data_IF_972995347383
#
_entry.id   IF_972995347383
#
_cell.length_a   1.000
_cell.length_b   1.000
_cell.length_c   1.000
_cell.angle_alpha   90.00
_cell.angle_beta   90.00
_cell.angle_gamma   90.00
#
_symmetry.space_group_name_H-M   'P 1'
#
loop_
_entity.id
_entity.type
_entity.pdbx_description
1 polymer ?
#
# COMPACT_ATOMS: atom_id res chain seq x y z
N UNK A 1 30.96 -8.73 -46.53
CA UNK A 1 29.65 -9.34 -45.74
C UNK A 1 29.30 -8.60 -44.87
N UNK A 2 28.39 -7.69 -44.99
CA UNK A 2 27.46 -7.05 -44.30
C UNK A 2 26.55 -7.61 -43.11
N UNK A 3 27.49 -7.74 -41.76
CA UNK A 3 26.70 -8.08 -40.52
C UNK A 3 25.52 -7.05 -40.42
N UNK A 4 24.41 -7.10 -40.72
CA UNK A 4 23.62 -6.35 -40.63
C UNK A 4 22.97 -6.26 -39.08
N UNK A 5 23.55 -6.18 -38.30
CA UNK A 5 23.11 -6.17 -36.71
C UNK A 5 21.59 -5.39 -36.75
N UNK A 6 20.56 -6.17 -37.09
CA UNK A 6 19.28 -5.18 -36.81
C UNK A 6 19.38 -5.30 -35.31
N UNK A 7 19.45 -4.10 -34.84
CA UNK A 7 19.22 -3.67 -33.61
C UNK A 7 17.86 -3.62 -33.69
N UNK A 8 17.60 -4.83 -32.13
CA UNK A 8 16.57 -5.46 -32.18
C UNK A 8 15.12 -4.65 -31.72
N UNK A 9 14.55 -4.30 -32.12
CA UNK A 9 13.30 -3.40 -31.73
C UNK A 9 12.93 -3.47 -30.52
N UNK A 10 12.33 -2.43 -29.40
CA UNK A 10 12.19 -2.90 -28.34
C UNK A 10 10.92 -3.72 -28.89
N UNK A 11 10.38 -4.62 -27.84
CA UNK A 11 9.02 -4.93 -28.53
C UNK A 11 7.97 -4.33 -26.57
N UNK A 12 6.64 -4.27 -27.32
CA UNK A 12 5.78 -3.44 -26.21
C UNK A 12 4.96 -4.47 -25.75
N UNK A 13 4.17 -4.66 -24.56
CA UNK A 13 3.25 -5.72 -24.37
C UNK A 13 2.45 -4.87 -23.31
N UNK A 14 1.44 -5.58 -23.34
CA UNK A 14 0.49 -4.97 -22.31
C UNK A 14 0.04 -6.30 -21.37
N UNK A 15 -0.73 -6.25 -20.74
CA UNK A 15 -1.25 -7.44 -19.99
C UNK A 15 -2.31 -7.20 -18.68
N UNK A 16 -2.37 -8.62 -18.12
CA UNK A 16 -3.39 -8.25 -16.54
C UNK A 16 -2.32 -8.95 -15.77
N UNK A 17 -2.19 -9.20 -14.67
CA UNK A 17 -2.14 -9.41 -13.05
C UNK A 17 -3.12 -9.87 -11.98
N UNK A 18 -2.56 -10.94 -11.44
CA UNK A 18 -3.32 -11.11 -10.49
C UNK A 18 -2.40 -11.04 -9.36
N UNK A 19 -2.60 -10.56 -8.16
CA UNK A 19 -1.86 -10.76 -7.36
C UNK A 19 -2.14 -10.96 -5.54
N UNK A 20 -1.68 -11.92 -4.46
CA UNK A 20 -2.16 -12.24 -3.80
C UNK A 20 -0.85 -11.92 -2.82
N UNK A 21 -1.04 -12.33 -1.59
CA UNK A 21 -0.17 -11.96 -0.50
C UNK A 21 -0.43 -11.15 0.94
N UNK A 22 0.40 -11.14 1.87
CA UNK A 22 0.41 -10.71 3.27
C UNK A 22 0.82 -9.60 3.25
N UNK A 23 0.81 -8.51 3.97
CA UNK A 23 0.92 -7.33 4.83
C UNK A 23 1.28 -7.30 6.24
N UNK A 24 1.99 -7.06 6.75
CA UNK A 24 2.44 -6.99 8.16
C UNK A 24 2.24 -5.33 8.36
N UNK A 25 1.35 -4.71 9.10
CA UNK A 25 1.34 -3.39 9.80
C UNK A 25 1.57 -3.30 11.24
N UNK A 26 2.13 -2.51 11.51
CA UNK A 26 2.91 -1.86 12.64
C UNK A 26 2.46 -0.74 13.07
N UNK A 27 1.93 -0.27 13.79
CA UNK A 27 1.27 1.25 14.00
C UNK A 27 0.80 1.31 15.38
N UNK A 28 0.95 2.84 15.73
CA UNK A 28 1.14 3.75 17.24
C UNK A 28 0.15 4.65 16.73
N UNK A 29 -0.84 5.10 17.79
CA UNK A 29 -1.82 5.73 18.11
C UNK A 29 -1.34 6.74 19.32
N UNK A 30 -0.94 7.72 19.14
CA UNK A 30 -0.92 8.56 20.42
C UNK A 30 -2.04 9.81 20.69
N UNK A 31 -2.38 9.13 21.74
CA UNK A 31 -3.51 10.17 22.07
C UNK A 31 -3.23 11.57 22.74
N UNK A 32 -2.95 12.86 22.18
CA UNK A 32 -2.24 14.13 22.89
C UNK A 32 -3.19 14.90 23.44
N UNK A 33 -3.03 15.52 24.36
CA UNK A 33 -3.74 16.73 24.84
C UNK A 33 -3.04 17.67 24.08
N UNK A 34 -4.06 18.16 23.35
CA UNK A 34 -4.02 19.79 22.38
C UNK A 34 -3.62 21.05 23.60
N UNK A 35 -2.31 21.48 23.62
CA UNK A 35 -2.17 22.76 24.34
C UNK A 35 -3.12 23.51 25.36
N UNK A 36 -3.43 22.47 25.93
CA UNK A 36 -3.91 22.84 27.38
C UNK A 36 -2.96 21.68 28.56
N UNK A 37 -2.03 22.67 29.24
CA UNK A 37 -1.21 21.95 30.24
C UNK A 37 -2.47 22.06 31.38
N UNK A 38 -3.30 20.85 31.66
CA UNK A 38 -3.90 21.04 32.46
C UNK A 38 -3.22 19.68 33.39
N UNK A 39 -2.83 19.74 34.75
CA UNK A 39 -2.35 18.97 35.79
C UNK A 39 -3.21 17.88 35.33
N UNK A 40 -2.71 16.68 35.38
CA UNK A 40 -3.66 15.17 35.14
C UNK A 40 -3.39 14.44 34.18
N UNK A 41 -3.31 15.23 32.99
CA UNK A 41 -3.98 14.53 31.42
C UNK A 41 -2.60 13.71 31.16
N UNK A 42 -2.03 12.18 31.04
CA UNK A 42 -1.30 11.99 30.27
C UNK A 42 -1.29 11.41 28.52
N UNK A 43 -0.15 11.89 28.24
CA UNK A 43 -0.46 11.20 26.95
C UNK A 43 -0.68 9.52 26.89
N UNK A 44 -1.49 9.08 26.05
CA UNK A 44 -1.51 7.50 26.12
C UNK A 44 -0.86 7.17 24.78
N UNK A 45 -0.37 6.24 24.58
CA UNK A 45 0.27 5.57 23.24
C UNK A 45 -0.51 4.25 23.39
N UNK A 46 -0.91 3.77 22.28
CA UNK A 46 -1.59 2.17 21.87
C UNK A 46 -0.72 2.00 20.74
N UNK A 47 0.07 1.18 20.67
CA UNK A 47 0.21 -0.20 19.97
C UNK A 47 -0.08 -0.85 19.25
N UNK A 48 -0.57 -1.38 18.48
CA UNK A 48 -0.84 -2.34 17.09
C UNK A 48 -0.12 -3.20 16.20
N UNK A 49 0.04 -4.65 16.50
CA UNK A 49 0.31 -4.94 15.10
C UNK A 49 -0.58 -5.72 14.76
N UNK A 50 -0.63 -5.52 13.09
CA UNK A 50 -2.14 -6.85 12.42
C UNK A 50 -1.19 -7.04 10.75
N UNK A 51 -1.34 -8.48 11.04
CA UNK A 51 -1.37 -8.99 9.50
C UNK A 51 -2.58 -9.39 8.71
N UNK A 52 -2.45 -8.91 7.95
CA UNK A 52 -3.85 -8.70 6.70
C UNK A 52 -3.29 -9.70 4.99
N UNK A 53 -4.72 -10.11 4.65
CA UNK A 53 -3.91 -10.75 3.39
C UNK A 53 -4.52 -9.96 2.59
N UNK A 54 -4.27 -10.03 1.15
CA UNK A 54 -4.61 -8.97 0.42
C UNK A 54 -4.84 -9.79 -1.26
N UNK A 55 -5.44 -9.63 -2.16
CA UNK A 55 -5.92 -9.86 -3.12
C UNK A 55 -6.37 -8.84 -4.20
N UNK A 56 -5.14 -8.45 -5.70
CA UNK A 56 -5.87 -7.40 -6.29
C UNK A 56 -5.92 -7.85 -7.64
N UNK A 57 -6.42 -7.23 -8.49
CA UNK A 57 -5.54 -7.55 -10.06
C UNK A 57 -5.21 -6.12 -10.30
N UNK A 58 -4.89 -5.86 -11.68
CA UNK A 58 -4.10 -4.99 -12.02
C UNK A 58 -4.10 -4.76 -13.59
N UNK A 59 -3.60 -3.91 -14.09
CA UNK A 59 -3.20 -3.50 -15.71
C UNK A 59 -1.81 -3.40 -15.86
N UNK A 60 -0.96 -4.23 -16.96
CA UNK A 60 0.31 -3.25 -17.16
C UNK A 60 0.66 -2.89 -18.70
N UNK A 61 1.54 -2.27 -18.78
CA UNK A 61 2.32 -1.78 -19.72
C UNK A 61 3.76 -1.86 -19.80
N UNK A 62 4.47 -3.03 -20.64
CA UNK A 62 5.75 -2.69 -20.64
C UNK A 62 6.24 -2.64 -22.17
N UNK A 63 8.29 -2.59 -21.85
CA UNK A 63 8.43 -2.36 -23.30
C UNK A 63 9.98 -3.31 -22.81
N UNK A 64 10.15 -4.57 -23.43
CA UNK A 64 11.48 -4.74 -23.42
C UNK A 64 12.12 -4.85 -24.07
N UNK A 65 13.94 -4.84 -24.08
CA UNK A 65 15.19 -3.99 -24.46
C UNK A 65 15.90 -5.53 -24.45
N UNK A 66 16.12 -5.79 -25.98
CA UNK A 66 17.07 -6.65 -26.14
C UNK A 66 17.03 -8.24 -25.23
N UNK A 67 15.82 -8.40 -25.25
CA UNK A 67 15.31 -9.32 -24.12
C UNK A 67 15.89 -9.59 -22.50
N UNK A 68 16.39 -8.45 -22.51
CA UNK A 68 16.77 -8.56 -21.18
C UNK A 68 16.58 -7.81 -19.89
N UNK A 69 16.30 -6.52 -20.66
CA UNK A 69 15.68 -5.56 -19.83
C UNK A 69 14.08 -5.04 -20.08
N UNK A 70 13.38 -5.51 -18.93
CA UNK A 70 11.94 -4.63 -18.96
C UNK A 70 11.71 -3.70 -18.69
N UNK A 71 11.14 -2.53 -18.43
CA UNK A 71 10.46 -1.15 -18.17
C UNK A 71 9.16 -1.54 -18.25
N UNK A 72 8.35 -1.15 -17.24
CA UNK A 72 6.69 -1.06 -17.34
C UNK A 72 6.24 -0.18 -16.35
N UNK A 73 5.06 0.12 -16.65
CA UNK A 73 4.18 0.64 -15.65
C UNK A 73 2.58 -0.76 -15.10
N UNK A 74 2.38 -0.55 -13.98
CA UNK A 74 1.55 -1.29 -13.95
C UNK A 74 -0.11 -0.21 -12.59
N UNK A 75 -1.02 -0.41 -13.49
CA UNK A 75 -2.34 -0.04 -12.16
C UNK A 75 -2.97 -0.43 -11.61
N UNK A 76 -3.45 -0.44 -10.70
CA UNK A 76 -4.30 -1.53 -9.64
C UNK A 76 -5.25 -0.64 -9.64
N UNK A 77 -6.72 -0.35 -9.98
CA UNK A 77 -7.80 0.45 -10.45
C UNK A 77 -9.06 -0.07 -9.27
N UNK A 78 -8.47 -0.74 -8.54
CA UNK A 78 -9.62 -1.76 -7.70
C UNK A 78 -9.50 -1.04 -6.05
N UNK A 79 -10.35 -0.78 -5.45
CA UNK A 79 -10.06 -0.27 -3.62
C UNK A 79 -9.91 -1.71 -3.12
N UNK A 80 -9.00 -2.04 -2.53
CA UNK A 80 -8.83 -2.82 -0.93
C UNK A 80 -9.19 -2.11 0.34
N UNK A 81 -10.30 -2.54 0.69
CA UNK A 81 -10.59 -2.19 2.44
C UNK A 81 -10.04 -3.40 3.13
N UNK A 82 -9.55 -2.61 4.46
CA UNK A 82 -9.38 -3.52 5.73
C UNK A 82 -10.78 -4.03 6.55
N UNK A 83 -11.13 -4.79 7.26
CA UNK A 83 -11.94 -4.92 7.99
C UNK A 83 -12.23 -3.61 8.70
N UNK A 84 -13.21 -3.46 9.17
CA UNK A 84 -13.68 -2.39 10.42
C UNK A 84 -13.45 -2.42 11.50
N UNK A 85 -12.68 -2.23 12.15
CA UNK A 85 -12.04 -2.10 13.86
C UNK A 85 -12.99 -0.94 14.56
N UNK A 86 -13.96 -1.79 15.38
CA UNK A 86 -14.93 -0.88 16.57
C UNK A 86 -13.73 -1.01 17.60
N UNK A 87 -14.10 -0.19 18.64
CA UNK A 87 -13.38 0.12 20.12
C UNK A 87 -14.43 0.96 20.40
N UNK A 88 -14.99 0.29 21.79
CA UNK A 88 -15.46 1.17 22.57
C UNK A 88 -14.95 2.20 23.64
N UNK A 89 -14.95 3.59 23.83
CA UNK A 89 -14.16 4.37 24.20
C UNK A 89 -14.81 4.53 25.20
N UNK A 90 -14.32 5.35 26.76
CA UNK A 90 -14.91 6.14 27.93
C UNK A 90 -14.23 6.53 28.00
N UNK A 91 -14.35 8.38 28.35
CA UNK A 91 -13.95 9.19 28.94
C UNK A 91 -14.26 8.79 30.58
N UNK A 92 -12.93 9.16 31.45
CA UNK A 92 -13.34 8.84 32.72
C UNK A 92 -13.78 10.87 33.50
N UNK A 93 -14.79 10.26 33.96
CA UNK A 93 -15.41 11.67 34.57
C UNK A 93 -14.75 12.18 35.05
N UNK A 94 -14.04 13.83 34.67
CA UNK A 94 -13.89 14.80 35.18
C UNK A 94 -14.84 15.37 36.06
N UNK A 95 -13.96 16.19 37.20
CA UNK A 95 -14.45 16.66 38.30
C UNK A 95 -15.92 17.58 38.06
N UNK A 96 -16.10 17.87 36.94
CA UNK A 96 -17.71 18.32 36.53
C UNK A 96 -18.39 18.14 35.33
N UNK A 97 -18.31 17.04 35.03
CA UNK A 97 -19.03 16.07 34.13
C UNK A 97 -19.50 14.50 35.09
N UNK A 98 -20.32 14.80 35.70
CA UNK A 98 -20.99 13.87 36.51
C UNK A 98 -21.93 12.51 35.63
N UNK A 99 -21.80 12.13 34.18
CA UNK A 99 -21.92 11.02 34.03
C UNK A 99 -20.81 10.56 33.03
N UNK A 100 -20.55 9.37 32.90
CA UNK A 100 -19.17 8.66 32.07
C UNK A 100 -19.59 9.03 30.73
N UNK A 101 -18.82 9.70 29.68
CA UNK A 101 -19.16 9.43 28.37
C UNK A 101 -18.68 8.52 27.75
N UNK A 102 -19.62 7.69 27.21
CA UNK A 102 -19.11 6.06 26.51
C UNK A 102 -19.58 6.15 25.01
N UNK A 103 -18.71 5.84 24.50
CA UNK A 103 -19.13 5.82 22.86
C UNK A 103 -18.07 5.20 21.86
N UNK A 104 -18.77 4.54 20.76
CA UNK A 104 -18.41 3.66 19.86
C UNK A 104 -17.33 4.03 19.07
N UNK A 105 -16.22 4.00 18.50
CA UNK A 105 -15.49 4.42 17.45
C UNK A 105 -15.18 3.39 16.61
N UNK A 106 -15.22 3.60 15.19
CA UNK A 106 -14.84 2.63 14.08
C UNK A 106 -13.99 3.24 12.90
N UNK A 107 -12.62 2.74 12.89
CA UNK A 107 -11.88 2.66 11.62
C UNK A 107 -11.95 1.62 10.52
N UNK A 108 -11.67 2.10 9.61
CA UNK A 108 -11.70 1.45 8.20
C UNK A 108 -10.60 2.23 7.18
N UNK A 109 -9.66 1.44 6.69
CA UNK A 109 -9.01 2.10 5.62
C UNK A 109 -8.95 1.19 3.92
N UNK A 110 -9.57 2.40 3.62
CA UNK A 110 -9.05 1.89 2.10
C UNK A 110 -7.96 2.35 1.45
N UNK A 111 -7.78 1.37 0.20
CA UNK A 111 -6.50 1.66 -0.49
C UNK A 111 -6.93 1.49 -1.81
N UNK A 112 -6.31 2.97 -2.97
CA UNK A 112 -6.69 2.65 -4.16
C UNK A 112 -6.29 3.34 -5.19
N UNK A 113 -5.88 3.40 -6.47
CA UNK A 113 -5.31 3.80 -6.89
C UNK A 113 -3.31 3.65 -7.23
N UNK A 114 -3.29 2.16 -6.96
CA UNK A 114 -2.16 2.14 -7.01
C UNK A 114 -1.11 1.85 -8.31
N UNK A 115 -0.15 2.87 -8.68
CA UNK A 115 0.62 3.08 -9.58
C UNK A 115 2.12 2.27 -9.00
N UNK A 116 2.55 1.58 -9.82
CA UNK A 116 3.84 0.84 -9.78
C UNK A 116 4.70 0.98 -11.38
N UNK A 117 5.75 1.75 -11.23
CA UNK A 117 6.92 1.49 -12.66
C UNK A 117 7.52 0.98 -11.73
N UNK A 118 8.52 -0.32 -12.80
CA UNK A 118 9.05 -1.52 -12.62
C UNK A 118 9.76 -1.79 -13.60
N UNK A 119 11.25 -2.60 -13.33
CA UNK A 119 12.27 -3.05 -13.96
C UNK A 119 12.22 -3.94 -13.80
N UNK A 120 12.67 -5.45 -15.00
CA UNK A 120 12.97 -6.54 -14.81
C UNK A 120 14.14 -6.58 -15.31
N UNK A 121 15.44 -7.56 -15.05
CA UNK A 121 16.45 -8.10 -15.32
C UNK A 121 15.98 -9.35 -15.82
N UNK A 122 16.35 -9.83 -17.03
CA UNK A 122 16.28 -11.30 -17.47
C UNK A 122 17.99 -11.76 -16.71
N UNK A 123 17.71 -12.83 -16.22
CA UNK A 123 18.84 -13.76 -15.53
C UNK A 123 19.22 -15.30 -16.63
N UNK A 124 19.02 -16.49 -15.94
CA UNK A 124 19.65 -17.12 -16.34
C UNK A 124 17.80 -18.00 -16.99
N UNK A 125 17.59 -18.84 -17.98
CA UNK A 125 16.81 -19.03 -18.65
C UNK A 125 15.67 -18.20 -18.73
N UNK A 126 14.41 -18.44 -18.00
CA UNK A 126 13.33 -17.36 -17.77
C UNK A 126 12.97 -16.86 -16.84
N UNK A 127 14.13 -16.85 -15.44
CA UNK A 127 14.51 -16.13 -14.72
C UNK A 127 14.73 -14.53 -14.85
N UNK A 128 13.80 -13.80 -13.97
CA UNK A 128 14.30 -12.50 -13.76
C UNK A 128 14.45 -11.62 -12.23
N UNK A 129 15.37 -10.93 -12.15
CA UNK A 129 14.97 -9.89 -11.01
C UNK A 129 14.52 -8.43 -11.37
N UNK A 130 13.27 -8.30 -10.39
CA UNK A 130 12.31 -7.16 -10.40
C UNK A 130 12.59 -6.28 -9.14
N UNK A 131 12.52 -4.82 -9.39
CA UNK A 131 12.64 -3.60 -8.51
C UNK A 131 11.48 -2.87 -9.04
N UNK A 132 11.06 -2.44 -8.45
CA UNK A 132 9.68 -1.29 -8.14
C UNK A 132 9.56 -0.23 -7.69
N UNK A 133 9.00 0.80 -8.25
CA UNK A 133 8.44 1.75 -7.30
C UNK A 133 7.14 1.98 -6.85
N UNK A 134 6.08 2.30 -5.80
CA UNK A 134 5.01 2.10 -5.67
C UNK A 134 4.49 3.21 -4.91
N UNK A 135 3.34 3.91 -5.75
CA UNK A 135 2.64 4.71 -4.94
C UNK A 135 1.30 4.03 -4.88
N UNK A 136 0.49 4.67 -3.83
CA UNK A 136 -1.04 4.77 -3.15
C UNK A 136 -1.66 5.19 -2.37
N UNK A 137 -3.01 5.62 -2.77
CA UNK A 137 -3.52 6.88 -1.99
C UNK A 137 -4.56 5.30 -1.12
N UNK A 138 -4.16 6.18 0.10
CA UNK A 138 -4.77 5.66 1.65
C UNK A 138 -5.98 6.51 1.92
N UNK A 139 -6.90 6.21 1.82
CA UNK A 139 -7.95 6.80 2.59
C UNK A 139 -8.73 6.29 3.87
N UNK A 140 -8.77 7.21 5.29
CA UNK A 140 -9.23 6.54 6.07
C UNK A 140 -10.48 6.84 6.72
N UNK A 141 -11.54 5.93 6.58
CA UNK A 141 -13.07 6.37 6.71
C UNK A 141 -13.20 5.99 8.18
N UNK A 142 -13.49 6.82 8.91
CA UNK A 142 -14.21 6.98 10.51
C UNK A 142 -15.03 7.54 10.78
N UNK A 143 -15.61 6.18 11.57
CA UNK A 143 -16.76 7.03 12.64
C UNK A 143 -16.26 7.36 14.69
N UNK A 144 -15.72 8.20 14.72
CA UNK A 144 -14.59 8.60 15.84
C UNK A 144 -16.05 9.27 16.94
N UNK A 145 -15.97 8.39 18.40
CA UNK A 145 -16.68 9.16 19.34
C UNK A 145 -16.48 10.49 19.44
N UNK A 146 -14.87 11.04 19.48
CA UNK A 146 -14.26 12.37 19.34
C UNK A 146 -14.53 13.30 18.23
N UNK A 147 -15.35 12.82 17.30
CA UNK A 147 -15.61 13.39 15.78
C UNK A 147 -14.09 13.98 15.62
N UNK A 148 -13.13 13.40 15.54
CA UNK A 148 -11.61 13.61 15.32
C UNK A 148 -11.61 12.65 13.71
N UNK A 149 -10.98 13.24 12.78
CA UNK A 149 -10.65 12.45 11.65
C UNK A 149 -9.49 12.82 11.40
N UNK A 150 -8.77 12.12 10.42
CA UNK A 150 -7.24 11.51 10.14
C UNK A 150 -6.78 11.90 8.96
N UNK A 151 -8.26 11.87 7.80
CA UNK A 151 -8.13 12.52 6.24
C UNK A 151 -7.53 11.36 5.39
N UNK A 152 -6.85 11.63 4.29
CA UNK A 152 -6.15 10.93 3.35
C UNK A 152 -5.04 11.06 3.20
N UNK A 153 -4.10 9.85 2.49
CA UNK A 153 -2.74 10.33 2.25
C UNK A 153 -2.47 9.38 1.03
N UNK A 154 -1.47 9.77 0.58
CA UNK A 154 -0.45 9.29 -0.44
C UNK A 154 0.91 8.21 0.12
N UNK A 155 0.83 6.67 -0.12
CA UNK A 155 1.76 6.52 0.68
C UNK A 155 3.13 5.98 -0.54
N UNK A 156 4.16 5.91 -0.52
CA UNK A 156 5.34 5.21 -1.46
C UNK A 156 5.77 4.56 -0.83
N UNK A 157 6.33 3.03 -1.70
CA UNK A 157 7.11 2.18 -1.17
C UNK A 157 7.93 1.42 -2.44
N UNK A 158 8.91 0.56 -1.77
CA UNK A 158 9.61 0.19 -2.77
C UNK A 158 9.39 -1.75 -3.13
N UNK A 159 8.82 -1.71 -4.13
CA UNK A 159 9.60 -3.08 -4.21
C UNK A 159 10.60 -4.39 -5.08
N UNK A 160 11.01 -5.43 -4.59
CA UNK A 160 11.84 -6.11 -5.07
C UNK A 160 11.65 -7.63 -5.19
N UNK A 161 11.93 -8.30 -5.89
CA UNK A 161 12.07 -9.81 -5.92
C UNK A 161 12.59 -10.16 -6.99
N UNK A 162 11.66 -11.36 -7.64
CA UNK A 162 12.09 -12.27 -8.94
C UNK A 162 11.23 -13.13 -9.12
N UNK A 163 11.15 -13.18 -10.43
CA UNK A 163 10.18 -13.95 -11.00
C UNK A 163 10.65 -15.18 -12.25
N UNK A 164 9.97 -15.73 -12.58
CA UNK A 164 9.83 -16.46 -14.26
C UNK A 164 8.95 -16.41 -15.47
N UNK A 165 9.30 -16.11 -16.43
CA UNK A 165 8.41 -16.11 -17.70
C UNK A 165 8.75 -17.00 -18.47
N UNK A 166 7.39 -17.49 -18.84
CA UNK A 166 7.06 -18.53 -20.10
C UNK A 166 6.34 -17.75 -21.52
N UNK A 167 7.26 -17.60 -22.65
CA UNK A 167 6.29 -16.79 -23.90
C UNK A 167 6.41 -18.07 -25.02
N UNK A 168 5.69 -17.87 -25.74
CA UNK A 168 5.15 -18.74 -26.82
C UNK A 168 5.25 -18.13 -28.07
N UNK A 169 5.57 -18.65 -29.06
CA UNK A 169 5.65 -17.70 -30.53
C UNK A 169 4.65 -16.83 -30.85
N UNK A 170 3.80 -16.56 -30.43
CA UNK A 170 2.58 -15.80 -30.65
C UNK A 170 2.42 -14.61 -29.86
N UNK A 171 3.25 -14.43 -29.42
CA UNK A 171 3.58 -13.07 -28.80
C UNK A 171 3.17 -13.33 -27.18
N UNK A 172 2.21 -14.19 -26.78
CA UNK A 172 1.58 -14.34 -25.88
C UNK A 172 2.95 -15.04 -24.44
N UNK A 173 2.73 -14.51 -23.13
CA UNK A 173 3.51 -14.79 -22.10
C UNK A 173 3.21 -14.80 -20.70
N UNK A 174 3.54 -15.65 -19.53
CA UNK A 174 2.89 -15.23 -18.67
C UNK A 174 4.46 -15.59 -17.45
N UNK A 175 4.08 -14.57 -16.55
CA UNK A 175 5.02 -14.42 -15.50
C UNK A 175 4.39 -14.95 -14.54
N UNK A 176 5.09 -15.54 -13.22
CA UNK A 176 4.89 -15.73 -11.83
C UNK A 176 6.27 -15.30 -11.09
N UNK A 177 5.63 -14.14 -10.16
CA UNK A 177 6.92 -13.72 -9.22
C UNK A 177 6.35 -13.66 -7.91
N UNK A 178 7.07 -13.17 -7.13
CA UNK A 178 7.24 -13.11 -5.36
C UNK A 178 8.12 -11.43 -5.42
N UNK A 179 7.29 -10.47 -4.87
CA UNK A 179 7.91 -9.62 -4.58
C UNK A 179 7.49 -9.33 -3.10
N UNK A 180 9.31 -8.69 -2.46
CA UNK A 180 8.95 -8.09 -1.22
C UNK A 180 8.37 -6.36 -1.28
N UNK A 181 7.34 -6.05 -0.95
CA UNK A 181 6.94 -4.35 -0.62
C UNK A 181 7.23 -4.12 0.76
N UNK A 182 8.16 -2.69 0.49
CA UNK A 182 8.46 -2.49 1.44
C UNK A 182 7.88 -0.21 1.19
N UNK A 183 7.12 -0.14 2.06
CA UNK A 183 6.24 0.99 1.91
C UNK A 183 7.02 2.29 3.14
N UNK A 184 6.80 3.09 3.04
CA UNK A 184 7.27 4.32 3.86
C UNK A 184 6.71 4.65 4.70
N UNK A 185 7.35 4.44 6.06
CA UNK A 185 6.62 4.74 7.28
C UNK A 185 5.93 6.12 6.98
N UNK A 186 4.43 6.51 7.67
CA UNK A 186 3.44 7.19 7.58
C UNK A 186 3.29 7.74 9.04
N UNK A 187 2.82 8.72 8.98
CA UNK A 187 2.44 9.94 10.11
C UNK A 187 1.14 10.58 9.91
N UNK A 188 -0.20 10.56 10.27
CA UNK A 188 -0.82 11.26 10.06
C UNK A 188 -1.58 11.47 11.26
N UNK A 189 -2.27 13.06 11.44
CA UNK A 189 -2.74 14.05 12.69
C UNK A 189 -4.03 14.36 12.38
N UNK A 190 -4.75 13.95 13.31
CA UNK A 190 -6.25 14.34 13.60
C UNK A 190 -6.35 15.59 13.60
N UNK A 191 -7.43 16.02 13.03
CA UNK A 191 -8.36 16.94 13.07
C UNK A 191 -9.81 16.74 13.72
N UNK A 192 -10.09 18.40 14.86
CA UNK A 192 -11.31 18.12 15.32
C UNK A 192 -12.30 18.41 14.30
N UNK A 193 -13.82 18.13 15.11
CA UNK A 193 -14.93 18.53 13.97
C UNK A 193 -15.13 20.10 13.63
N UNK A 194 -14.32 20.99 14.00
CA UNK A 194 -13.59 22.18 13.96
C UNK A 194 -12.58 22.80 12.61
N UNK A 195 -12.39 21.17 12.06
CA UNK A 195 -10.71 21.32 11.14
C UNK A 195 -9.57 21.69 12.17
N UNK A 196 -9.50 22.01 13.52
CA UNK A 196 -8.34 21.94 14.19
C UNK A 196 -7.62 20.59 14.95
N UNK A 197 -6.59 21.19 14.80
CA UNK A 197 -5.46 19.86 15.22
C UNK A 197 -5.29 19.59 16.94
N UNK A 198 -5.97 18.40 16.60
CA UNK A 198 -6.70 17.84 18.13
C UNK A 198 -5.24 17.30 19.19
N UNK A 199 -3.79 16.98 18.28
CA UNK A 199 -2.84 16.24 19.00
C UNK A 199 -2.51 15.08 19.24
N UNK A 200 -4.11 14.51 18.29
CA UNK A 200 -3.82 12.47 18.06
C UNK A 200 -2.84 12.55 16.53
N UNK A 201 -2.15 11.49 16.32
CA UNK A 201 -1.22 11.02 15.53
C UNK A 201 -1.19 9.82 15.89
N UNK A 202 -1.33 9.08 14.33
CA UNK A 202 -1.24 7.65 14.08
C UNK A 202 -0.09 7.43 13.37
N UNK A 203 1.21 6.88 13.32
CA UNK A 203 2.48 6.35 13.31
C UNK A 203 2.12 4.56 12.56
N UNK A 204 2.81 4.63 11.58
CA UNK A 204 2.84 3.42 11.05
C UNK A 204 3.66 2.63 9.77
N UNK A 205 4.09 1.72 9.64
CA UNK A 205 4.81 0.60 8.38
C UNK A 205 4.08 -0.74 7.95
N UNK A 206 4.26 -0.44 6.85
CA UNK A 206 3.57 -1.38 6.50
C UNK A 206 4.26 -2.37 5.70
N UNK A 207 4.93 -3.80 5.25
CA UNK A 207 5.81 -4.52 4.84
C UNK A 207 4.49 -5.41 3.98
N UNK A 208 5.03 -5.92 3.36
CA UNK A 208 4.64 -6.88 2.60
C UNK A 208 5.88 -8.11 1.60
N UNK A 209 4.53 -8.86 1.54
CA UNK A 209 5.33 -10.12 0.62
C UNK A 209 4.17 -10.59 -0.32
N UNK A 210 4.41 -10.42 -1.76
CA UNK A 210 3.30 -10.47 -3.09
C UNK A 210 3.58 -11.62 -3.87
N UNK A 211 2.68 -12.33 -4.31
CA UNK A 211 2.89 -13.42 -5.15
C UNK A 211 2.19 -12.83 -6.28
N UNK A 212 2.60 -12.78 -7.54
CA UNK A 212 1.92 -12.42 -8.85
C UNK A 212 1.64 -13.84 -10.02
N UNK A 213 0.57 -13.30 -10.85
CA UNK A 213 0.58 -14.12 -11.89
C UNK A 213 -0.44 -13.10 -13.40
N UNK A 214 0.99 -13.26 -14.21
CA UNK A 214 0.90 -11.65 -15.27
C UNK A 214 0.85 -12.28 -16.15
N UNK A 215 -0.56 -12.35 -17.19
CA UNK A 215 -0.69 -12.89 -18.43
C UNK A 215 -0.60 -12.07 -19.56
N UNK A 216 0.42 -11.62 -20.24
CA UNK A 216 0.18 -10.56 -21.26
C UNK A 216 0.20 -11.24 -22.78
N UNK A 217 0.32 -9.91 -23.86
CA UNK A 217 0.86 -10.12 -24.88
C UNK A 217 1.44 -8.95 -25.70
N UNK A 218 2.87 -9.42 -26.35
CA UNK A 218 3.84 -8.91 -26.66
C UNK A 218 3.51 -8.47 -28.05
N UNK A 219 3.52 -7.24 -28.67
CA UNK A 219 3.61 -7.14 -30.60
C UNK A 219 5.15 -6.70 -30.82
#
# INVERSE_FOLDING_TARGET
SGLNSMAERPTVAIGAALQYGGYSASGQEIEGSSGVTREGYNTETHKRNEAMEVGYSSVFLEVSMRDRLTIGVEYMGESVETDTESRTDSAAPGSVITEADTGTSSVRVEFSDMVTAYAELRLIGGMYAKIATMSIDVETKENLHTSSSYGNMTLDGMGYGFGWINSWDNGVFLKTDMMIHDWDDFQMSATSADATPNGNQIKGNLDGAIASFRLGKAF
#
